data_IF_582186053656
#
_entry.id   IF_582186053656
#
_cell.length_a   1.000
_cell.length_b   1.000
_cell.length_c   1.000
_cell.angle_alpha   90.00
_cell.angle_beta   90.00
_cell.angle_gamma   90.00
#
_symmetry.space_group_name_H-M   'P 1'
#
loop_
_entity.id
_entity.type
_entity.pdbx_description
1 polymer ?
#
# COMPACT_ATOMS: atom_id res chain seq x y z
N UNK A 1 16.15 17.37 4.74
CA UNK A 1 15.29 16.38 4.46
C UNK A 1 13.88 16.73 3.79
N UNK A 2 13.80 16.29 2.68
CA UNK A 2 12.87 17.42 1.47
C UNK A 2 11.43 16.87 2.43
N UNK A 3 10.82 17.79 3.09
CA UNK A 3 9.70 18.02 3.55
C UNK A 3 8.51 17.55 2.32
N UNK A 4 8.65 16.30 1.88
CA UNK A 4 7.48 16.51 1.35
C UNK A 4 6.00 15.82 1.75
N UNK A 5 4.93 16.00 1.30
CA UNK A 5 3.59 15.91 1.90
C UNK A 5 3.35 14.85 1.98
N UNK A 6 2.89 14.42 3.28
CA UNK A 6 2.67 13.18 3.95
C UNK A 6 0.86 13.31 4.34
N UNK A 7 0.88 11.90 3.81
CA UNK A 7 -1.03 11.33 4.31
C UNK A 7 -0.43 10.40 4.77
N UNK A 8 -1.34 10.25 6.42
CA UNK A 8 -1.47 9.70 7.03
C UNK A 8 -2.25 8.57 7.30
N UNK A 9 -2.79 7.42 7.17
CA UNK A 9 -3.72 6.84 7.63
C UNK A 9 -3.47 5.47 8.93
N UNK A 10 -4.95 5.47 9.18
CA UNK A 10 -5.09 4.96 10.58
C UNK A 10 -6.37 3.83 10.43
N UNK A 11 -5.86 2.72 10.67
CA UNK A 11 -7.56 1.91 10.96
C UNK A 11 -8.45 2.39 12.10
N UNK A 12 -9.42 2.83 11.79
CA UNK A 12 -10.56 3.49 12.81
C UNK A 12 -10.76 2.14 13.73
N UNK A 13 -11.01 1.19 13.20
CA UNK A 13 -11.11 -0.38 14.23
C UNK A 13 -10.32 -1.40 13.72
N UNK A 14 -10.19 -2.81 14.38
CA UNK A 14 -9.37 -3.66 14.11
C UNK A 14 -10.07 -4.54 13.35
N UNK A 15 -9.54 -5.00 12.16
CA UNK A 15 -10.09 -5.26 10.72
C UNK A 15 -10.36 -6.92 10.91
N UNK A 16 -11.54 -7.41 11.04
CA UNK A 16 -11.34 -9.01 11.00
C UNK A 16 -11.71 -9.12 9.17
N UNK A 17 -12.03 -9.20 8.47
CA UNK A 17 -12.35 -9.41 7.19
C UNK A 17 -11.70 -8.18 6.18
N UNK A 18 -10.84 -9.48 5.16
CA UNK A 18 -9.85 -8.94 4.28
C UNK A 18 -10.39 -7.56 3.64
N UNK A 19 -9.48 -6.81 3.36
CA UNK A 19 -9.41 -5.83 2.72
C UNK A 19 -8.55 -5.17 1.42
N UNK A 20 -9.49 -5.11 0.55
CA UNK A 20 -8.51 -4.74 -1.08
C UNK A 20 -8.40 -3.32 -1.03
N UNK A 21 -7.39 -2.74 -0.91
CA UNK A 21 -7.03 -1.68 -0.96
C UNK A 21 -5.78 -1.44 -2.14
N UNK A 22 -5.60 -1.40 -3.33
CA UNK A 22 -5.57 -1.07 -4.62
C UNK A 22 -5.29 0.31 -5.04
N UNK A 23 -5.58 1.26 -4.03
CA UNK A 23 -5.81 2.87 -3.96
C UNK A 23 -4.77 2.99 -3.11
N UNK A 24 -4.33 2.05 -2.37
CA UNK A 24 -3.42 2.45 -1.22
C UNK A 24 -1.67 2.79 -1.81
N UNK A 25 -1.76 3.34 -2.86
CA UNK A 25 -0.70 4.26 -3.35
C UNK A 25 -0.14 5.68 -3.68
N UNK A 26 0.91 6.04 -4.06
CA UNK A 26 1.06 7.81 -3.98
C UNK A 26 0.40 8.28 -5.06
N UNK A 27 0.19 7.20 -6.29
CA UNK A 27 -0.31 7.49 -7.32
C UNK A 27 -1.66 7.72 -7.51
N UNK A 28 -2.52 7.53 -6.63
CA UNK A 28 -3.72 7.35 -6.48
C UNK A 28 -3.74 8.54 -5.74
N UNK A 29 -3.19 9.24 -4.38
CA UNK A 29 -3.70 9.74 -3.73
C UNK A 29 -2.84 11.68 -4.35
N UNK A 30 -1.76 11.32 -5.28
CA UNK A 30 -1.38 12.95 -5.78
C UNK A 30 -2.36 14.09 -6.40
N UNK A 31 -2.36 14.57 -6.10
CA UNK A 31 -3.40 15.62 -6.60
C UNK A 31 -4.76 15.95 -5.89
N UNK A 32 -4.96 14.85 -4.90
CA UNK A 32 -6.22 14.69 -4.26
C UNK A 32 -6.48 15.12 -2.39
N UNK A 33 -6.98 15.98 -1.96
CA UNK A 33 -7.38 16.48 -1.34
C UNK A 33 -7.82 15.00 -0.21
N UNK A 34 -7.64 15.61 1.26
CA UNK A 34 -8.13 14.34 2.57
C UNK A 34 -9.44 13.57 2.16
N UNK A 35 -10.57 14.49 1.51
CA UNK A 35 -11.76 14.52 1.80
C UNK A 35 -11.49 13.48 0.37
N UNK A 36 -11.33 13.88 -0.76
CA UNK A 36 -11.02 13.06 -2.07
C UNK A 36 -10.32 11.58 -2.06
N UNK A 37 -9.23 11.51 -1.07
CA UNK A 37 -8.63 10.56 -0.86
C UNK A 37 -9.17 9.28 0.10
N UNK A 38 -10.30 10.16 1.19
CA UNK A 38 -11.15 9.23 1.96
C UNK A 38 -12.42 9.03 1.10
N UNK A 39 -12.58 9.68 -0.25
CA UNK A 39 -13.68 8.59 -1.23
C UNK A 39 -13.37 7.87 -2.14
N UNK A 40 -12.30 7.11 -2.29
CA UNK A 40 -11.90 6.25 -2.78
C UNK A 40 -12.11 5.01 -2.21
N UNK A 41 -12.16 4.47 -3.11
CA UNK A 41 -13.34 2.94 -2.78
C UNK A 41 -12.17 1.89 -2.96
N UNK A 42 -12.81 0.73 -1.66
CA UNK A 42 -12.11 -0.40 -1.88
C UNK A 42 -13.45 -1.47 -1.27
N UNK A 43 -12.47 -3.08 -1.18
CA UNK A 43 -13.26 -3.82 -1.22
C UNK A 43 -13.16 -4.21 -0.35
N UNK A 44 -14.38 -4.53 1.12
CA UNK A 44 -13.93 -5.38 2.84
C UNK A 44 -15.01 -6.79 2.06
N UNK A 45 -14.04 -7.66 2.16
CA UNK A 45 -15.06 -8.93 1.19
C UNK A 45 -15.38 -8.72 0.23
N UNK A 46 -17.06 -9.26 0.14
CA UNK A 46 -17.75 -8.69 -0.94
C UNK A 46 -17.89 -7.17 -1.01
N UNK A 47 -17.80 -6.32 -0.19
CA UNK A 47 -18.34 -5.00 -0.24
C UNK A 47 -17.87 -3.92 -0.67
N UNK A 48 -18.45 -2.98 -1.40
CA UNK A 48 -17.23 -1.96 -2.06
C UNK A 48 -17.83 -1.14 -0.42
N UNK A 49 -16.58 -0.32 -0.15
CA UNK A 49 -16.59 0.46 0.76
C UNK A 49 -15.66 1.78 0.43
N UNK A 50 -15.82 3.11 1.34
CA UNK A 50 -15.24 4.05 1.17
C UNK A 50 -13.73 4.16 2.10
N UNK A 51 -12.46 5.02 2.00
CA UNK A 51 -11.34 4.85 2.48
C UNK A 51 -11.97 5.16 4.09
N UNK A 52 -12.34 6.28 4.13
CA UNK A 52 -13.06 7.12 5.00
C UNK A 52 -13.59 6.28 5.71
N UNK A 53 -14.37 5.20 5.48
CA UNK A 53 -15.32 4.47 6.41
C UNK A 53 -14.61 3.29 7.40
N UNK A 54 -12.84 2.99 6.23
CA UNK A 54 -12.56 1.83 7.49
C UNK A 54 -11.12 3.12 8.20
N UNK A 55 -10.73 3.73 7.49
CA UNK A 55 -9.19 4.74 8.41
C UNK A 55 -9.65 6.30 8.32
N UNK A 56 -9.06 6.27 9.61
CA UNK A 56 -8.94 8.22 9.53
C UNK A 56 -7.53 8.17 8.66
N UNK A 57 -7.88 9.82 7.87
CA UNK A 57 -7.28 10.21 6.84
C UNK A 57 -6.62 11.36 7.51
N UNK A 58 -5.21 11.91 7.60
CA UNK A 58 -4.93 12.88 7.83
C UNK A 58 -3.27 13.17 6.92
N UNK A 59 -4.09 14.77 6.58
CA UNK A 59 -2.98 15.31 5.33
C UNK A 59 -3.41 15.04 4.33
N UNK A 60 -3.01 15.67 2.93
CA UNK A 60 -3.52 15.92 1.82
C UNK A 60 -2.69 15.12 0.45
N UNK A 61 -2.74 14.94 -0.26
CA UNK A 61 -1.66 14.79 -1.05
C UNK A 61 -1.23 15.72 -2.45
N UNK A 62 -1.57 17.10 -2.00
CA UNK A 62 -1.32 18.35 -2.78
C UNK A 62 0.29 18.23 -3.18
N UNK A 63 1.18 17.10 -3.05
CA UNK A 63 2.34 16.87 -3.85
C UNK A 63 2.47 16.51 -5.36
N UNK A 64 3.18 15.83 -6.01
CA UNK A 64 3.46 14.98 -6.94
C UNK A 64 2.86 13.60 -6.36
N UNK A 65 3.54 12.73 -6.92
CA UNK A 65 3.26 10.78 -6.49
C UNK A 65 4.79 10.91 -6.32
N UNK A 66 6.17 11.66 -6.84
CA UNK A 66 7.70 11.20 -6.49
C UNK A 66 7.84 11.77 -4.76
N UNK A 67 7.28 12.61 -4.32
CA UNK A 67 7.46 13.36 -3.16
C UNK A 67 6.09 13.09 -2.28
N UNK A 68 5.52 12.78 -2.39
CA UNK A 68 3.88 12.02 -1.69
C UNK A 68 5.44 10.95 -0.60
N UNK A 69 4.66 10.65 0.92
CA UNK A 69 4.78 9.78 1.36
C UNK A 69 3.60 9.74 2.36
N UNK A 70 3.72 8.29 1.64
CA UNK A 70 1.71 7.81 2.95
C UNK A 70 2.57 7.07 3.81
N UNK A 71 2.00 7.11 4.82
CA UNK A 71 2.25 6.58 6.41
C UNK A 71 1.09 5.73 7.11
N UNK A 72 1.46 4.53 6.84
CA UNK A 72 0.62 3.64 7.81
C UNK A 72 0.57 3.15 9.16
N UNK A 73 -0.30 3.68 9.67
CA UNK A 73 -0.18 3.28 11.06
C UNK A 73 -0.99 2.20 12.18
N UNK A 74 -0.49 1.67 12.10
CA UNK A 74 -1.42 0.49 12.90
C UNK A 74 -1.22 -1.10 12.18
N UNK A 75 -2.40 -1.91 12.36
CA UNK A 75 -2.07 -3.26 11.90
C UNK A 75 -3.34 -3.22 10.39
N UNK A 76 -1.90 -3.53 9.76
CA UNK A 76 -3.04 -3.88 8.09
C UNK A 76 -2.66 -5.27 7.52
N UNK A 77 -2.59 -6.01 8.37
CA UNK A 77 -2.54 -7.18 8.25
C UNK A 77 -3.22 -7.97 7.72
N UNK A 78 -4.35 -7.29 7.51
CA UNK A 78 -5.82 -7.81 6.57
C UNK A 78 -5.91 -6.76 5.42
N UNK A 79 -4.95 -6.21 5.18
CA UNK A 79 -4.89 -4.70 4.19
C UNK A 79 -4.53 -5.59 3.17
N UNK A 80 -4.80 -5.76 1.77
CA UNK A 80 -3.96 -6.61 0.91
C UNK A 80 -3.71 -5.12 -0.39
N UNK A 81 -2.98 -5.66 -1.13
CA UNK A 81 -2.62 -4.79 -2.50
C UNK A 81 -1.87 -3.17 -2.31
N UNK A 82 -1.82 -3.11 -1.07
CA UNK A 82 -1.33 -1.78 -0.34
C UNK A 82 0.50 -1.82 -1.62
N UNK A 83 0.37 -0.25 -1.85
CA UNK A 83 1.29 -0.28 -3.20
C UNK A 83 1.58 -0.56 -4.49
N UNK A 84 -0.08 -1.47 -4.93
CA UNK A 84 -0.55 -1.86 -5.84
C UNK A 84 0.05 -1.51 -7.05
N UNK A 85 1.34 -1.51 -8.02
CA UNK A 85 1.47 -1.12 -9.39
C UNK A 85 1.65 0.23 -9.17
N UNK A 86 2.27 0.51 -7.88
CA UNK A 86 2.81 2.13 -7.66
C UNK A 86 4.29 2.72 -8.39
N UNK A 87 4.62 3.50 -8.95
CA UNK A 87 5.40 3.94 -10.24
C UNK A 87 6.62 4.83 -9.13
N UNK A 88 5.55 5.71 -8.32
CA UNK A 88 6.76 6.70 -7.79
C UNK A 88 6.66 6.56 -5.97
N UNK A 89 6.97 7.92 -5.65
CA UNK A 89 6.67 7.87 -4.16
C UNK A 89 6.98 7.33 -2.83
N UNK A 90 6.61 6.89 -1.93
CA UNK A 90 6.92 6.51 -0.43
C UNK A 90 5.84 6.14 0.32
N UNK A 91 5.68 4.51 0.97
CA UNK A 91 4.69 4.04 1.61
C UNK A 91 5.69 3.43 2.57
N UNK A 92 5.37 4.18 3.76
CA UNK A 92 5.95 4.04 5.23
C UNK A 92 4.97 2.90 5.66
N UNK A 93 5.33 1.61 6.35
CA UNK A 93 4.10 1.36 7.75
C UNK A 93 4.88 0.87 9.13
N UNK A 94 4.47 1.20 9.57
CA UNK A 94 4.59 0.95 11.12
C UNK A 94 4.63 -0.59 11.68
N UNK A 95 3.64 -1.37 11.14
CA UNK A 95 2.86 -2.81 11.27
C UNK A 95 3.17 -3.56 10.33
N UNK A 96 2.27 -4.50 10.61
CA UNK A 96 2.49 -5.42 9.95
C UNK A 96 1.22 -5.19 8.54
N UNK A 97 1.72 -5.93 7.23
CA UNK A 97 1.01 -5.74 6.39
C UNK A 97 0.32 -7.14 5.93
N UNK A 98 -0.99 -7.04 5.07
CA UNK A 98 -1.15 -7.92 4.62
C UNK A 98 -0.84 -8.08 2.98
N UNK A 99 -1.35 -9.46 2.30
CA UNK A 99 -0.96 -10.02 1.66
C UNK A 99 -0.62 -9.15 -0.19
N UNK A 100 0.24 -9.78 -1.05
CA UNK A 100 0.20 -8.99 -2.06
C UNK A 100 0.86 -7.40 -1.98
N UNK A 101 1.24 -7.09 -0.70
CA UNK A 101 1.86 -5.67 -0.88
C UNK A 101 2.76 -5.55 -1.84
N UNK A 102 2.77 -4.07 -2.58
CA UNK A 102 4.15 -3.73 -4.02
C UNK A 102 4.01 -5.18 -5.09
N UNK A 103 2.94 -5.61 -5.09
CA UNK A 103 1.93 -6.11 -6.35
C UNK A 103 2.36 -5.63 -7.51
N UNK A 104 2.80 -5.96 -8.74
CA UNK A 104 3.30 -5.28 -10.49
C UNK A 104 3.79 -3.83 -9.73
N UNK A 105 4.81 -3.37 -8.46
CA UNK A 105 5.22 -2.36 -8.37
C UNK A 105 6.66 -1.92 -9.29
N UNK A 106 6.73 -0.81 -9.73
CA UNK A 106 7.21 0.00 -11.20
C UNK A 106 8.35 0.80 -10.91
N UNK A 107 8.08 1.44 -9.73
CA UNK A 107 8.98 2.29 -8.89
C UNK A 107 8.78 2.81 -7.76
N UNK A 108 9.34 3.66 -6.80
CA UNK A 108 9.12 4.11 -5.31
C UNK A 108 9.69 3.27 -3.94
N UNK A 109 9.51 3.09 -3.04
CA UNK A 109 9.49 2.93 -2.09
C UNK A 109 8.69 2.41 -0.99
N UNK A 110 8.63 1.15 -0.54
CA UNK A 110 7.67 0.78 0.22
C UNK A 110 8.37 -0.05 1.45
N UNK A 111 8.58 0.48 2.56
CA UNK A 111 9.67 0.42 3.93
C UNK A 111 7.93 -0.18 5.01
N UNK A 112 7.98 -1.14 5.62
CA UNK A 112 7.22 -2.02 6.71
C UNK A 112 8.02 -3.11 7.43
N UNK A 113 7.74 -1.98 8.80
CA UNK A 113 8.32 -1.81 9.92
C UNK A 113 8.04 -3.66 10.62
N UNK A 114 6.88 -3.42 10.45
CA UNK A 114 6.09 -5.26 10.85
C UNK A 114 6.85 -6.80 9.69
N UNK A 115 5.78 -6.87 9.92
CA UNK A 115 5.48 -8.44 9.13
C UNK A 115 4.80 -8.03 7.71
N UNK A 116 5.24 -9.02 6.95
CA UNK A 116 5.04 -8.66 5.03
C UNK A 116 3.88 -10.16 5.10
N UNK A 117 2.91 -9.85 4.66
CA UNK A 117 2.02 -11.26 4.03
C UNK A 117 2.69 -12.01 2.67
N UNK A 118 2.14 -12.86 2.49
CA UNK A 118 2.84 -13.75 1.50
C UNK A 118 2.49 -12.97 -0.03
N UNK A 119 3.27 -13.03 -1.38
CA UNK A 119 3.15 -12.26 -2.27
C UNK A 119 3.64 -11.12 -2.12
N UNK A 120 4.33 -10.60 -1.33
CA UNK A 120 5.15 -9.48 -1.41
C UNK A 120 6.12 -9.66 -2.80
N UNK A 121 6.11 -8.32 -3.10
CA UNK A 121 6.75 -7.49 -4.41
C UNK A 121 6.35 -8.72 -5.64
N UNK A 122 5.17 -9.65 -5.87
CA UNK A 122 4.72 -10.15 -7.09
C UNK A 122 5.06 -9.55 -8.30
N UNK A 123 5.54 -9.59 -9.06
CA UNK A 123 5.80 -9.08 -10.43
C UNK A 123 6.00 -7.80 -10.72
N UNK A 124 7.05 -7.58 -9.78
CA UNK A 124 7.43 -6.36 -9.41
C UNK A 124 8.35 -6.00 -11.05
N UNK A 125 8.84 -5.27 -10.88
CA UNK A 125 9.58 -4.03 -12.81
C UNK A 125 10.42 -3.80 -11.75
N UNK A 126 9.82 -2.47 -11.23
CA UNK A 126 10.89 -1.58 -10.62
C UNK A 126 10.85 -0.67 -8.56
N UNK A 127 11.67 -0.09 -8.21
CA UNK A 127 11.27 0.32 -6.90
C UNK A 127 12.03 -0.31 -6.08
N UNK A 128 12.22 -0.34 -4.58
CA UNK A 128 12.59 -0.74 -3.82
C UNK A 128 11.47 -1.61 -2.80
N UNK A 129 11.69 -2.38 -2.03
CA UNK A 129 10.84 -2.81 -0.54
C UNK A 129 11.82 -3.19 0.40
N UNK A 130 11.70 -2.48 1.56
CA UNK A 130 12.56 -3.11 2.54
C UNK A 130 10.98 -3.73 3.74
N UNK A 131 11.75 -4.79 4.43
CA UNK A 131 11.18 -5.49 5.60
C UNK A 131 11.81 -6.09 6.87
N UNK A 132 11.63 -4.95 7.48
CA UNK A 132 12.04 -5.42 8.89
C UNK A 132 11.67 -6.57 9.36
N UNK A 133 10.31 -6.92 9.82
CA UNK A 133 9.63 -8.29 10.04
C UNK A 133 10.58 -9.44 9.78
N UNK A 134 9.34 -9.95 9.52
CA UNK A 134 9.14 -11.72 8.63
C UNK A 134 8.24 -11.19 7.71
N UNK A 135 8.73 -11.90 6.29
CA UNK A 135 7.61 -12.50 4.85
C UNK A 135 7.33 -13.26 4.97
N UNK A 136 6.35 -13.65 4.20
CA UNK A 136 5.69 -14.87 3.89
C UNK A 136 5.92 -15.56 2.89
N UNK A 137 5.38 -16.55 2.21
CA UNK A 137 5.40 -17.57 0.97
C UNK A 137 5.44 -16.20 -0.46
N UNK A 138 5.97 -16.93 -1.16
CA UNK A 138 5.91 -16.28 -2.45
C UNK A 138 6.71 -14.77 -3.05
N UNK A 139 7.59 -14.43 -1.95
CA UNK A 139 8.36 -13.17 -1.92
C UNK A 139 8.95 -13.16 -3.62
N UNK A 140 8.42 -11.64 -4.07
CA UNK A 140 9.10 -11.45 -5.81
C UNK A 140 8.36 -12.77 -6.83
N UNK A 141 7.67 -13.30 -6.24
CA UNK A 141 7.16 -14.92 -7.20
C UNK A 141 6.40 -14.05 -8.32
N UNK A 142 6.40 -15.37 -9.56
CA UNK A 142 5.25 -14.91 -10.66
C UNK A 142 3.79 -15.37 -9.78
N UNK A 143 2.78 -15.30 -10.54
CA UNK A 143 1.23 -15.31 -10.27
C UNK A 143 0.84 -16.91 -10.41
N UNK A 144 0.12 -17.26 -10.04
CA UNK A 144 -0.17 -18.48 -10.48
C UNK A 144 -0.69 -18.52 -12.29
N UNK A 145 -0.04 -19.60 -12.82
CA UNK A 145 -0.11 -20.16 -14.09
C UNK A 145 0.54 -18.97 -14.94
N UNK A 146 1.60 -17.47 -14.31
CA UNK A 146 2.01 -16.89 -15.53
C UNK A 146 3.20 -17.36 -15.17
N UNK A 147 4.12 -16.91 -16.55
CA UNK A 147 5.44 -17.09 -17.01
C UNK A 147 6.50 -16.61 -16.61
N UNK A 148 6.43 -15.57 -16.28
CA UNK A 148 7.22 -14.38 -15.77
C UNK A 148 6.74 -13.88 -14.42
N UNK A 149 7.83 -13.60 -13.57
CA UNK A 149 7.68 -13.04 -12.14
C UNK A 149 8.27 -11.76 -12.30
N UNK A 150 8.85 -11.64 -10.93
CA UNK A 150 9.77 -10.02 -10.79
C UNK A 150 10.69 -9.57 -11.52
N UNK A 151 10.69 -9.14 -12.38
CA UNK A 151 11.23 -8.66 -13.63
C UNK A 151 12.66 -7.09 -13.18
N UNK A 152 12.73 -6.67 -12.02
CA UNK A 152 13.39 -5.71 -11.54
C UNK A 152 12.84 -4.70 -10.55
#
# INVERSE_FOLDING_TARGET
>A
MAVGAEVVLKPKTALRVPVYAPCIKPDAFAGLSEREIGSLELLKGNRRVRLADLFHVEGDGAARAEELTIRLVGDFSKVRQVGFEMTAGRVVMEGPVGLLAGEHMRGGSLIIKGDAGSWLGSRMRGGSIEVFGSAGDYVGSAYRGARDGMRG
#
